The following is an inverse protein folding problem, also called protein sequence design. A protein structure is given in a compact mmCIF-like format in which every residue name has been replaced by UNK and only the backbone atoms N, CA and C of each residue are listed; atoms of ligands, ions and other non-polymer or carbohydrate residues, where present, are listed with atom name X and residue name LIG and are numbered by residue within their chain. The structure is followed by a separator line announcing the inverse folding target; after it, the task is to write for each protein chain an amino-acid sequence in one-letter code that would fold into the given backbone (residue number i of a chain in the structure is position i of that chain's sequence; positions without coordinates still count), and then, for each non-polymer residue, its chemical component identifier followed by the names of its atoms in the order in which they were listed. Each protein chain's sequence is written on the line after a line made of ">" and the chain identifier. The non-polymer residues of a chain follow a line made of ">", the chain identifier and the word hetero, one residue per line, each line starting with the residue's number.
data_IF_096848855879
#
_entry.id   IF_096848855879
#
_cell.length_a   1.000
_cell.length_b   1.000
_cell.length_c   1.000
_cell.angle_alpha   90.00
_cell.angle_beta   90.00
_cell.angle_gamma   90.00
#
_symmetry.space_group_name_H-M   'P 1'
#
loop_
_entity.id
_entity.type
_entity.pdbx_description
1 polymer ?
#
# COMPACT_ATOMS: atom_id res chain seq x y z
N UNK A 1 9.01 18.17 0.78
CA UNK A 1 7.99 18.71 -0.47
C UNK A 1 7.07 18.86 -0.31
N UNK A 2 6.91 20.47 -0.74
CA UNK A 2 5.64 20.94 -1.26
C UNK A 2 4.29 20.49 -1.34
N UNK A 3 3.18 20.18 -1.15
CA UNK A 3 1.89 19.70 -1.43
C UNK A 3 1.41 20.75 -2.60
N UNK A 4 0.98 20.46 -3.57
CA UNK A 4 0.70 21.01 -4.60
C UNK A 4 -0.54 21.20 -4.14
N UNK A 5 -1.37 22.53 -3.70
CA UNK A 5 -2.65 22.78 -3.09
C UNK A 5 -3.25 22.48 -4.21
N UNK A 6 -4.26 21.23 -4.56
CA UNK A 6 -5.93 21.17 -5.22
C UNK A 6 -6.51 22.49 -5.17
N UNK A 7 -6.24 23.31 -6.51
CA UNK A 7 -6.75 24.38 -7.06
C UNK A 7 -8.15 23.84 -6.84
N UNK A 8 -9.39 24.47 -6.47
CA UNK A 8 -10.90 24.54 -6.91
C UNK A 8 -10.76 24.23 -7.97
N UNK A 9 -11.32 23.53 -8.40
CA UNK A 9 -11.71 23.51 -9.90
C UNK A 9 -13.16 24.13 -10.13
N UNK A 10 -13.41 24.81 -11.35
CA UNK A 10 -14.74 25.80 -11.26
C UNK A 10 -16.19 24.53 -11.10
N UNK A 11 -16.89 24.80 -10.47
CA UNK A 11 -17.88 23.75 -10.48
C UNK A 11 -18.90 24.73 -11.31
N UNK A 12 -19.56 23.43 -12.43
CA UNK A 12 -20.39 23.70 -13.38
C UNK A 12 -21.56 24.35 -12.69
N UNK A 13 -21.77 25.12 -13.32
CA UNK A 13 -23.48 25.73 -12.80
C UNK A 13 -24.25 24.68 -12.92
N UNK A 14 -25.06 24.76 -11.61
CA UNK A 14 -26.23 23.70 -11.52
C UNK A 14 -27.60 23.85 -12.39
N UNK A 15 -27.01 23.46 -13.74
CA UNK A 15 -28.34 23.23 -15.18
C UNK A 15 -27.65 21.60 -15.41
N UNK A 16 -29.25 21.02 -14.60
CA UNK A 16 -28.98 19.58 -15.29
C UNK A 16 -29.15 19.13 -15.74
N UNK A 17 -27.64 18.67 -16.58
CA UNK A 17 -27.05 18.47 -17.78
C UNK A 17 -27.90 16.73 -17.88
N UNK A 18 -28.87 16.74 -18.94
CA UNK A 18 -29.65 15.58 -19.28
C UNK A 18 -28.95 14.37 -19.43
N UNK A 19 -29.71 13.26 -18.84
CA UNK A 19 -29.42 11.86 -18.25
C UNK A 19 -29.10 11.17 -19.67
N UNK A 20 -27.86 10.64 -20.24
CA UNK A 20 -28.20 9.64 -21.44
C UNK A 20 -27.52 8.14 -21.36
N UNK A 21 -27.45 7.36 -22.12
CA UNK A 21 -27.58 6.20 -22.10
C UNK A 21 -25.91 5.62 -22.08
N UNK A 22 -25.19 4.91 -21.83
CA UNK A 22 -24.22 4.71 -21.91
C UNK A 22 -23.67 3.21 -21.55
N UNK A 23 -23.46 2.54 -22.64
CA UNK A 23 -22.48 1.11 -22.52
C UNK A 23 -21.25 1.21 -22.10
N UNK A 24 -20.83 0.49 -20.82
CA UNK A 24 -19.37 0.53 -20.24
C UNK A 24 -18.70 -0.62 -20.63
N UNK A 25 -17.42 -0.55 -21.88
CA UNK A 25 -16.68 -1.96 -22.34
C UNK A 25 -15.51 -2.01 -21.18
N UNK A 26 -14.95 -1.85 -20.00
CA UNK A 26 -14.07 -1.75 -19.84
C UNK A 26 -14.12 -1.15 -17.66
N UNK A 27 -13.43 -1.26 -16.98
CA UNK A 27 -13.11 -0.90 -15.64
C UNK A 27 -11.86 -0.69 -15.57
N UNK A 28 -11.98 0.24 -15.01
CA UNK A 28 -10.21 1.34 -15.28
C UNK A 28 -9.45 0.77 -13.88
N UNK A 29 -8.43 1.04 -13.78
CA UNK A 29 -7.41 0.43 -12.54
C UNK A 29 -8.15 1.23 -11.18
N UNK A 30 -8.45 2.54 -11.21
CA UNK A 30 -9.42 2.96 -10.22
C UNK A 30 -10.49 3.09 -9.66
N UNK A 31 -11.49 1.60 -10.30
CA UNK A 31 -12.62 1.55 -10.47
C UNK A 31 -13.61 1.98 -11.12
N UNK A 32 -13.48 2.51 -11.88
CA UNK A 32 -14.11 3.50 -12.49
C UNK A 32 -14.95 2.91 -14.02
N UNK A 33 -15.94 2.73 -14.32
CA UNK A 33 -16.57 2.24 -15.62
C UNK A 33 -16.21 3.20 -16.56
N UNK A 34 -15.30 2.74 -17.76
CA UNK A 34 -15.52 3.20 -19.09
C UNK A 34 -15.79 2.79 -19.70
N UNK A 35 -16.62 4.01 -20.65
CA UNK A 35 -17.22 4.41 -21.77
C UNK A 35 -16.89 5.54 -23.08
N UNK A 36 -17.61 4.88 -23.87
CA UNK A 36 -17.23 6.25 -25.36
C UNK A 36 -18.56 7.20 -25.16
N UNK A 37 -18.45 8.27 -25.30
CA UNK A 37 -19.70 9.42 -25.28
C UNK A 37 -19.77 9.06 -27.38
N UNK A 38 -20.66 9.75 -27.60
CA UNK A 38 -21.12 9.93 -29.21
C UNK A 38 -20.03 10.66 -30.01
N UNK A 39 -19.41 11.46 -29.32
CA UNK A 39 -18.41 11.90 -30.06
C UNK A 39 -17.21 11.34 -30.15
N UNK A 40 -17.14 10.07 -29.61
CA UNK A 40 -15.72 9.21 -29.25
C UNK A 40 -14.83 9.41 -28.25
N UNK A 41 -15.02 10.31 -27.37
CA UNK A 41 -14.62 10.96 -26.33
C UNK A 41 -14.94 9.86 -25.27
N UNK A 42 -13.54 9.01 -24.50
CA UNK A 42 -13.64 8.52 -23.36
C UNK A 42 -14.22 9.14 -21.64
N UNK A 43 -15.00 8.23 -21.46
CA UNK A 43 -15.66 8.79 -20.52
C UNK A 43 -15.71 7.52 -19.19
N UNK A 44 -15.44 8.71 -18.03
CA UNK A 44 -15.08 7.80 -17.05
C UNK A 44 -16.23 7.76 -16.02
N UNK A 45 -16.88 6.70 -15.40
CA UNK A 45 -18.42 6.96 -14.65
C UNK A 45 -18.37 6.00 -13.35
N UNK A 46 -18.04 6.64 -12.30
CA UNK A 46 -18.08 6.45 -10.83
C UNK A 46 -19.23 4.99 -10.55
N UNK A 47 -18.74 3.74 -9.61
CA UNK A 47 -19.36 3.46 -9.83
C UNK A 47 -20.28 1.90 -10.54
N UNK A 48 -19.84 2.51 -12.23
CA UNK A 48 -20.30 1.69 -13.07
C UNK A 48 -19.22 0.51 -13.40
N UNK A 49 -19.45 -0.42 -14.25
CA UNK A 49 -18.59 -2.02 -14.22
C UNK A 49 -18.55 -2.17 -15.89
N UNK A 50 -17.58 -2.64 -16.63
CA UNK A 50 -17.30 -2.87 -18.19
C UNK A 50 -18.68 -4.00 -18.04
N UNK A 51 -19.00 -3.89 -19.00
CA UNK A 51 -20.61 -5.24 -19.71
C UNK A 51 -21.72 -4.59 -18.81
N UNK A 52 -21.65 -3.11 -18.58
CA UNK A 52 -23.08 -2.88 -17.86
C UNK A 52 -23.72 -1.83 -19.03
N UNK A 53 -24.81 -1.78 -19.58
CA UNK A 53 -25.52 0.17 -19.90
C UNK A 53 -26.04 0.21 -18.94
N UNK A 54 -25.84 1.21 -18.76
CA UNK A 54 -26.40 2.53 -17.71
C UNK A 54 -27.00 3.53 -18.01
N UNK A 55 -27.28 4.69 -17.52
CA UNK A 55 -27.74 5.98 -17.34
C UNK A 55 -27.12 6.66 -16.47
N UNK A 56 -26.25 7.61 -16.97
CA UNK A 56 -25.16 8.73 -16.25
C UNK A 56 -25.40 10.06 -16.80
N UNK A 57 -24.93 10.73 -15.83
CA UNK A 57 -25.02 12.28 -16.04
C UNK A 57 -23.43 13.15 -16.05
N UNK A 58 -23.31 14.25 -16.66
CA UNK A 58 -21.97 14.42 -16.84
C UNK A 58 -21.93 15.25 -15.84
N UNK A 59 -20.16 14.95 -15.04
CA UNK A 59 -20.20 15.92 -14.32
C UNK A 59 -18.72 17.01 -14.39
N UNK A 60 -18.17 16.57 -15.14
CA UNK A 60 -16.89 17.23 -15.84
C UNK A 60 -16.33 16.73 -17.18
N UNK A 61 -16.10 17.67 -18.18
CA UNK A 61 -15.67 17.59 -19.57
C UNK A 61 -14.62 18.39 -20.00
N UNK A 62 -13.78 17.47 -20.45
CA UNK A 62 -12.49 18.71 -20.90
C UNK A 62 -12.15 18.19 -22.43
N UNK A 63 -11.20 18.57 -22.76
CA UNK A 63 -11.16 18.43 -24.70
C UNK A 63 -10.23 16.51 -24.95
N UNK A 64 -10.09 16.08 -23.55
CA UNK A 64 -9.92 14.79 -24.29
C UNK A 64 -10.54 13.56 -23.37
N UNK A 65 -11.01 14.10 -22.00
CA UNK A 65 -11.79 12.84 -21.49
C UNK A 65 -13.18 13.64 -20.26
N UNK A 66 -14.61 12.86 -20.17
CA UNK A 66 -15.30 13.10 -19.83
C UNK A 66 -14.89 12.14 -17.98
N UNK A 67 -15.77 13.07 -16.92
CA UNK A 67 -16.25 12.27 -16.02
C UNK A 67 -17.78 12.17 -15.70
N UNK A 68 -18.83 11.25 -15.34
CA UNK A 68 -20.02 10.92 -15.46
C UNK A 68 -20.41 10.81 -14.24
N UNK A 69 -21.54 10.86 -13.71
CA UNK A 69 -21.90 10.01 -12.25
C UNK A 69 -23.20 8.83 -12.99
N UNK A 70 -23.01 7.42 -12.41
CA UNK A 70 -24.43 6.80 -12.47
C UNK A 70 -25.28 7.72 -11.68
N UNK A 71 -26.47 6.87 -12.92
CA UNK A 71 -27.85 7.01 -11.97
C UNK A 71 -28.46 6.27 -11.95
N UNK A 72 -28.24 4.96 -12.90
CA UNK A 72 -29.06 3.83 -12.65
C UNK A 72 -28.14 2.52 -13.82
N UNK A 73 -28.33 1.68 -13.43
CA UNK A 73 -28.12 0.31 -14.81
C UNK A 73 -29.14 -0.35 -14.77
N UNK A 74 -29.26 -0.26 -16.20
CA UNK A 74 -29.98 -0.98 -16.94
C UNK A 74 -30.04 -2.51 -17.39
N UNK A 75 -28.94 -2.76 -17.55
CA UNK A 75 -28.04 -3.97 -17.77
C UNK A 75 -26.97 -4.39 -16.52
N UNK A 76 -26.91 -5.44 -15.68
CA UNK A 76 -26.08 -5.64 -14.84
C UNK A 76 -24.86 -6.54 -15.62
N UNK A 77 -23.58 -5.91 -15.17
CA UNK A 77 -22.70 -7.18 -15.34
C UNK A 77 -22.60 -8.47 -13.93
N UNK A 78 -22.51 -9.55 -14.54
CA UNK A 78 -22.48 -10.50 -13.61
C UNK A 78 -21.60 -10.39 -12.17
N UNK A 79 -20.54 -9.19 -12.62
CA UNK A 79 -19.33 -8.92 -11.20
C UNK A 79 -20.28 -8.02 -10.34
N UNK A 80 -21.32 -7.40 -10.51
CA UNK A 80 -21.67 -6.55 -9.63
C UNK A 80 -22.85 -7.30 -8.48
N UNK A 81 -22.90 -6.88 -7.51
CA UNK A 81 -23.13 -6.72 -6.44
C UNK A 81 -23.98 -5.80 -5.47
N UNK A 82 -24.77 -5.84 -4.67
CA UNK A 82 -25.49 -4.66 -3.62
C UNK A 82 -23.97 -4.32 -2.62
N UNK A 83 -23.83 -3.04 -2.68
CA UNK A 83 -22.32 -2.74 -1.66
C UNK A 83 -22.91 -3.32 -0.08
N UNK A 84 -22.52 -4.44 0.47
CA UNK A 84 -22.40 -4.99 2.35
C UNK A 84 -22.35 -3.51 2.86
N UNK A 85 -21.77 -2.44 2.54
CA UNK A 85 -21.36 -1.52 3.38
C UNK A 85 -22.51 -0.02 3.45
N UNK A 86 -23.20 -0.26 4.73
CA UNK A 86 -24.23 0.82 4.55
C UNK A 86 -23.60 2.35 3.69
N UNK A 87 -22.00 2.38 4.13
CA UNK A 87 -21.43 3.76 4.03
C UNK A 87 -21.04 3.90 2.37
N UNK A 88 -20.54 2.95 1.44
CA UNK A 88 -20.59 2.59 0.58
C UNK A 88 -20.71 3.44 -0.54
N UNK A 89 -21.42 4.52 -0.68
CA UNK A 89 -21.98 5.36 -1.30
C UNK A 89 -21.63 6.50 -0.91
N UNK A 90 -20.74 6.86 0.23
CA UNK A 90 -20.55 8.25 0.66
C UNK A 90 -19.21 8.06 0.78
N UNK A 91 -18.14 7.21 1.63
CA UNK A 91 -17.37 7.11 2.21
C UNK A 91 -16.21 6.98 1.41
N UNK A 92 -14.58 7.49 0.96
CA UNK A 92 -13.94 7.15 0.23
C UNK A 92 -12.93 6.40 0.07
N UNK A 93 -13.15 5.28 1.44
CA UNK A 93 -12.22 4.06 1.75
C UNK A 93 -12.38 2.85 0.83
N UNK A 94 -13.64 2.75 0.43
CA UNK A 94 -13.91 1.33 -0.39
C UNK A 94 -14.24 1.61 -2.08
N UNK A 95 -13.53 1.22 -3.05
CA UNK A 95 -14.04 1.91 -4.75
C UNK A 95 -14.73 0.82 -5.25
N UNK A 96 -14.55 -0.39 -4.48
CA UNK A 96 -15.21 -1.82 -4.99
C UNK A 96 -16.13 -2.46 -4.31
N UNK A 97 -16.68 -2.01 -3.29
CA UNK A 97 -17.87 -2.77 -3.05
C UNK A 97 -19.21 -3.09 -3.26
N UNK A 98 -19.41 -2.60 -4.58
CA UNK A 98 -20.22 -2.88 -5.81
C UNK A 98 -19.86 -4.00 -6.84
N UNK A 99 -18.81 -4.66 -6.38
CA UNK A 99 -17.91 -6.00 -7.51
C UNK A 99 -17.77 -7.14 -5.96
N UNK A 100 -18.58 -7.89 -6.93
CA UNK A 100 -18.21 -9.38 -5.99
C UNK A 100 -16.86 -9.80 -5.65
N UNK A 101 -16.41 -10.25 -4.36
CA UNK A 101 -15.03 -10.40 -3.95
C UNK A 101 -14.62 -11.36 -5.57
N UNK A 102 -14.92 -12.34 -5.55
CA UNK A 102 -14.44 -13.03 -6.59
C UNK A 102 -14.06 -12.11 -8.09
N UNK A 103 -14.65 -11.07 -8.37
CA UNK A 103 -14.66 -10.23 -9.55
C UNK A 103 -13.32 -9.36 -9.09
N UNK A 104 -13.45 -8.91 -8.26
CA UNK A 104 -12.10 -7.93 -7.41
C UNK A 104 -10.91 -8.48 -7.59
N UNK A 105 -10.73 -9.56 -7.26
CA UNK A 105 -9.32 -10.35 -8.04
C UNK A 105 -8.99 -10.45 -9.05
N UNK A 106 -10.43 -10.93 -10.08
CA UNK A 106 -10.29 -11.31 -11.50
C UNK A 106 -9.44 -9.41 -12.17
N UNK A 107 -10.44 -8.43 -11.63
CA UNK A 107 -10.06 -6.85 -11.91
C UNK A 107 -9.20 -7.02 -12.04
N UNK A 108 -8.17 -6.94 -10.79
CA UNK A 108 -6.61 -6.88 -10.10
C UNK A 108 -5.74 -7.42 -11.24
N UNK A 109 -5.69 -8.99 -11.16
CA UNK A 109 -5.31 -9.63 -12.04
C UNK A 109 -5.37 -9.08 -13.43
N UNK A 110 -6.24 -8.49 -14.33
CA UNK A 110 -6.67 -7.51 -15.49
C UNK A 110 -5.71 -6.58 -15.15
N UNK A 111 -6.11 -5.90 -14.42
CA UNK A 111 -5.13 -4.21 -14.56
C UNK A 111 -3.69 -4.32 -14.53
N UNK A 112 -2.97 -5.71 -13.53
CA UNK A 112 -1.56 -5.92 -13.40
C UNK A 112 -1.21 -6.17 -14.71
N UNK A 113 -1.65 -7.35 -15.81
CA UNK A 113 -1.77 -7.44 -16.54
C UNK A 113 -1.48 -6.87 -18.12
N UNK A 114 -2.77 -5.50 -17.53
CA UNK A 114 -2.32 -4.37 -18.52
C UNK A 114 -1.28 -3.25 -18.39
N UNK A 115 -1.66 -3.19 -17.10
CA UNK A 115 -0.24 -1.94 -16.51
C UNK A 115 1.02 -2.47 -16.86
N UNK A 116 1.57 -3.68 -17.04
CA UNK A 116 2.73 -4.60 -17.66
C UNK A 116 2.65 -3.85 -18.72
N UNK A 117 1.90 -4.15 -19.61
CA UNK A 117 1.57 -4.17 -21.55
C UNK A 117 1.91 -2.74 -21.44
N UNK A 118 1.19 -1.36 -20.82
CA UNK A 118 0.86 -0.59 -21.38
C UNK A 118 1.66 0.82 -20.86
N UNK A 119 2.19 0.44 -19.12
CA UNK A 119 3.13 1.24 -18.50
C UNK A 119 4.32 0.67 -18.56
N UNK A 120 4.78 -0.59 -18.13
CA UNK A 120 5.77 -1.31 -18.34
C UNK A 120 6.66 -1.44 -19.48
N UNK A 121 5.65 -1.44 -20.60
CA UNK A 121 5.98 -2.29 -22.30
C UNK A 121 7.13 -3.58 -21.59
N UNK A 122 6.56 -4.52 -21.20
CA UNK A 122 6.92 -5.34 -21.07
C UNK A 122 7.17 -6.21 -22.32
N UNK A 123 8.25 -6.77 -22.78
CA UNK A 123 7.90 -7.37 -24.00
C UNK A 123 7.12 -8.59 -24.02
N UNK A 124 6.30 -8.84 -25.34
CA UNK A 124 4.94 -9.68 -25.07
C UNK A 124 5.08 -11.08 -24.59
N UNK A 125 6.30 -11.99 -25.09
CA UNK A 125 6.67 -12.97 -24.15
C UNK A 125 6.65 -12.93 -23.10
N UNK A 126 7.15 -11.85 -22.15
CA UNK A 126 7.57 -11.65 -20.79
C UNK A 126 5.91 -11.57 -20.35
N UNK A 127 5.25 -10.50 -20.82
CA UNK A 127 3.91 -10.67 -20.13
C UNK A 127 2.81 -11.68 -20.70
N UNK A 128 3.18 -12.72 -21.40
CA UNK A 128 2.62 -14.27 -21.58
C UNK A 128 3.08 -15.17 -20.64
N UNK A 129 4.34 -15.27 -20.02
CA UNK A 129 5.08 -15.97 -18.96
C UNK A 129 4.09 -15.38 -17.76
N UNK A 130 4.31 -14.11 -17.71
CA UNK A 130 4.15 -13.87 -16.55
C UNK A 130 2.39 -14.02 -16.12
N UNK A 131 1.40 -14.06 -17.27
CA UNK A 131 0.32 -14.40 -16.87
C UNK A 131 0.37 -16.03 -16.86
N UNK A 132 1.37 -16.69 -17.27
CA UNK A 132 0.97 -18.24 -16.78
C UNK A 132 1.72 -18.35 -15.61
N UNK A 133 2.57 -17.70 -14.68
CA UNK A 133 3.10 -18.12 -14.05
C UNK A 133 2.26 -17.40 -12.82
N UNK A 134 1.28 -16.21 -12.83
CA UNK A 134 0.66 -15.72 -11.90
C UNK A 134 0.14 -16.07 -11.00
N UNK A 135 0.42 -16.27 -9.60
CA UNK A 135 -0.13 -16.82 -8.70
C UNK A 135 -1.48 -15.92 -8.12
N UNK A 136 -2.09 -16.15 -7.61
CA UNK A 136 -3.78 -14.84 -7.25
C UNK A 136 -4.00 -15.35 -5.96
N UNK A 137 -4.08 -14.33 -4.86
CA UNK A 137 -4.21 -14.74 -3.75
C UNK A 137 -5.22 -13.64 -3.12
N UNK A 138 -6.05 -14.30 -2.42
CA UNK A 138 -7.20 -13.53 -1.52
C UNK A 138 -7.10 -13.45 -0.68
N UNK A 139 -6.62 -12.36 0.31
CA UNK A 139 -6.79 -12.32 1.89
C UNK A 139 -8.26 -12.45 2.63
N UNK A 140 -8.11 -12.13 3.71
CA UNK A 140 -9.68 -12.13 4.42
C UNK A 140 -10.60 -10.78 3.48
N UNK A 141 -11.91 -10.95 4.03
CA UNK A 141 -12.43 -9.60 2.61
C UNK A 141 -12.87 -8.44 3.77
N UNK A 142 -12.92 -9.02 4.99
CA UNK A 142 -13.76 -8.37 6.47
C UNK A 142 -12.72 -8.48 7.61
N UNK A 143 -13.05 -7.37 8.39
CA UNK A 143 -12.38 -6.83 9.93
C UNK A 143 -10.57 -7.35 9.83
N UNK A 144 -10.25 -7.39 8.70
CA UNK A 144 -8.81 -7.72 8.39
C UNK A 144 -7.82 -6.09 8.64
N UNK A 145 -8.56 -5.01 8.66
CA UNK A 145 -7.53 -3.35 8.98
C UNK A 145 -7.07 -3.46 10.10
N UNK A 146 -5.58 -3.59 10.82
CA UNK A 146 -4.68 -3.40 11.80
C UNK A 146 -4.45 -1.89 11.94
N UNK A 147 -4.99 -0.91 11.13
CA UNK A 147 -4.28 -0.33 11.24
C UNK A 147 -5.07 1.47 10.51
N UNK A 148 -5.15 2.42 10.95
CA UNK A 148 -6.38 3.19 10.52
C UNK A 148 -6.19 4.77 10.60
N UNK A 149 -6.90 5.77 10.24
CA UNK A 149 -6.47 6.76 10.23
C UNK A 149 -7.96 7.31 10.09
N UNK A 150 -8.37 7.92 11.08
CA UNK A 150 -9.41 8.65 11.44
C UNK A 150 -9.40 10.13 11.36
N UNK A 151 -10.44 10.59 10.72
CA UNK A 151 -10.92 12.57 10.57
C UNK A 151 -11.98 12.50 11.50
N UNK A 152 -11.89 13.98 12.35
CA UNK A 152 -12.85 14.65 13.38
C UNK A 152 -12.86 16.00 13.13
N UNK A 153 -14.18 15.91 12.43
CA UNK A 153 -14.24 17.77 12.07
C UNK A 153 -15.47 18.60 12.98
N UNK A 154 -14.93 18.12 14.52
CA UNK A 154 -16.15 18.54 15.68
C UNK A 154 -17.20 17.66 15.91
N UNK A 155 -17.62 16.99 14.70
CA UNK A 155 -19.03 16.09 14.69
C UNK A 155 -18.93 15.01 14.74
N UNK A 156 -17.94 14.42 13.73
CA UNK A 156 -17.66 12.65 13.41
C UNK A 156 -16.82 12.59 13.46
N UNK A 157 -16.53 11.10 13.41
CA UNK A 157 -15.16 10.66 13.63
C UNK A 157 -15.19 9.61 12.51
N UNK A 158 -14.55 9.59 11.60
CA UNK A 158 -14.64 8.53 10.50
C UNK A 158 -13.91 9.07 9.37
N UNK A 159 -13.85 8.66 8.43
CA UNK A 159 -13.28 8.54 7.25
C UNK A 159 -13.44 9.94 6.09
N UNK A 160 -12.48 10.08 5.15
CA UNK A 160 -13.02 11.56 4.24
C UNK A 160 -14.22 10.50 3.02
N UNK A 161 -15.08 11.16 2.56
CA UNK A 161 -16.29 11.00 1.93
C UNK A 161 -14.89 11.07 0.32
N UNK A 162 -15.29 10.60 -0.78
CA UNK A 162 -14.98 10.59 -2.13
C UNK A 162 -14.76 11.54 -2.42
N UNK A 163 -13.28 12.53 -3.01
CA UNK A 163 -12.62 13.46 -3.33
C UNK A 163 -13.14 14.45 -3.01
N UNK A 164 -13.51 14.71 -1.53
CA UNK A 164 -13.79 15.11 -0.56
C UNK A 164 -12.92 15.38 0.69
N UNK A 165 -13.11 16.39 1.44
CA UNK A 165 -12.67 16.13 2.65
C UNK A 165 -13.71 16.40 4.30
N UNK A 166 -14.59 16.23 3.52
CA UNK A 166 -15.81 15.89 4.47
C UNK A 166 -15.94 14.59 5.28
N UNK A 167 -15.71 14.45 6.37
CA UNK A 167 -16.01 13.35 7.22
C UNK A 167 -17.37 12.86 7.17
N UNK A 168 -17.21 11.22 7.12
CA UNK A 168 -18.55 10.21 6.82
C UNK A 168 -17.97 9.15 7.84
N UNK A 169 -19.20 9.34 8.64
CA UNK A 169 -18.80 8.33 10.41
C UNK A 169 -18.88 7.16 9.79
N UNK A 170 -17.84 6.43 10.32
CA UNK A 170 -17.29 5.37 9.90
C UNK A 170 -18.07 3.89 10.83
N UNK A 171 -19.41 4.54 11.16
CA UNK A 171 -19.46 3.50 12.31
C UNK A 171 -19.81 1.70 12.00
N UNK A 172 -19.17 1.09 12.04
CA UNK A 172 -19.63 -0.43 11.55
C UNK A 172 -18.79 -0.69 10.33
N UNK A 173 -17.78 -0.25 10.55
CA UNK A 173 -16.79 -0.65 8.83
C UNK A 173 -16.43 -2.07 8.94
N UNK A 174 -16.68 -2.50 7.77
CA UNK A 174 -16.75 -3.99 7.89
C UNK A 174 -15.32 -4.47 7.23
N UNK A 175 -14.35 -3.81 6.90
CA UNK A 175 -12.99 -4.20 6.96
C UNK A 175 -12.22 -3.79 7.93
N UNK A 176 -12.15 -2.38 9.13
CA UNK A 176 -11.49 -2.32 10.38
C UNK A 176 -11.84 -3.57 11.07
N UNK A 177 -10.97 -3.95 12.15
CA UNK A 177 -10.85 -4.97 13.17
C UNK A 177 -11.92 -4.08 14.19
N UNK A 178 -12.41 -5.44 14.92
CA UNK A 178 -13.69 -5.24 15.58
C UNK A 178 -13.30 -4.13 16.93
N UNK A 179 -11.80 -4.42 17.32
CA UNK A 179 -11.14 -3.72 18.49
C UNK A 179 -11.03 -2.33 18.00
N UNK A 180 -10.46 -2.06 16.96
CA UNK A 180 -10.48 -0.41 16.37
C UNK A 180 -12.15 0.27 16.22
N UNK A 181 -12.73 -0.77 15.67
CA UNK A 181 -14.42 -0.01 15.25
C UNK A 181 -14.77 0.12 16.89
N UNK A 182 -14.96 -0.67 18.09
CA UNK A 182 -14.92 -0.44 19.53
C UNK A 182 -14.49 1.02 19.55
N UNK A 183 -13.01 0.77 19.85
CA UNK A 183 -12.45 2.15 20.16
C UNK A 183 -12.83 3.63 19.71
N UNK A 184 -12.96 3.26 18.09
CA UNK A 184 -14.07 4.85 17.38
C UNK A 184 -14.80 5.00 18.07
N UNK A 185 -15.97 3.90 18.73
CA UNK A 185 -17.53 4.57 18.76
C UNK A 185 -16.99 4.43 20.64
N UNK A 186 -16.28 4.75 21.56
CA UNK A 186 -15.87 5.19 22.61
C UNK A 186 -15.27 6.61 22.19
N UNK A 187 -14.16 6.96 21.15
CA UNK A 187 -13.50 7.89 21.27
C UNK A 187 -14.60 8.77 20.49
N UNK A 188 -15.63 8.49 19.64
CA UNK A 188 -16.43 9.42 19.15
C UNK A 188 -17.32 9.98 20.24
N UNK A 189 -17.81 9.08 21.25
CA UNK A 189 -18.80 9.58 22.27
C UNK A 189 -18.00 10.49 23.25
N UNK A 190 -16.96 10.25 23.30
CA UNK A 190 -15.77 11.25 24.09
C UNK A 190 -15.88 12.69 23.30
N UNK A 191 -15.20 12.87 22.44
CA UNK A 191 -15.31 13.86 21.10
C UNK A 191 -16.22 15.11 21.23
N UNK A 192 -17.41 13.87 21.02
CA UNK A 192 -18.65 14.64 21.13
C UNK A 192 -19.51 15.23 22.64
N UNK A 193 -18.71 15.03 23.77
CA UNK A 193 -19.44 15.14 25.31
C UNK A 193 -19.00 16.46 25.12
N UNK A 194 -19.84 17.27 26.16
CA UNK A 194 -19.70 18.60 25.95
C UNK A 194 -18.68 19.58 27.16
N UNK A 195 -17.55 18.36 27.48
CA UNK A 195 -16.89 19.02 28.28
C UNK A 195 -15.47 19.02 26.83
N UNK A 196 -15.61 17.88 25.95
CA UNK A 196 -14.96 18.37 24.48
C UNK A 196 -15.11 19.52 23.68
N UNK A 197 -16.49 19.38 23.24
CA UNK A 197 -16.87 20.75 22.69
C UNK A 197 -16.86 21.74 22.76
N UNK A 198 -16.65 21.94 24.26
CA UNK A 198 -16.65 23.38 24.62
C UNK A 198 -14.64 23.36 24.68
N UNK A 199 -13.82 22.56 24.91
CA UNK A 199 -12.72 22.57 24.93
C UNK A 199 -11.80 22.87 23.77
N UNK A 200 -12.75 22.41 22.32
CA UNK A 200 -12.85 22.25 21.13
C UNK A 200 -13.16 23.71 20.36
N UNK A 201 -14.13 24.43 20.90
CA UNK A 201 -14.83 25.56 20.68
C UNK A 201 -13.75 26.55 21.11
N UNK A 202 -13.19 26.88 22.16
CA UNK A 202 -12.56 27.70 23.25
C UNK A 202 -10.68 27.90 21.94
N UNK A 203 -10.38 26.09 21.76
CA UNK A 203 -9.39 26.27 20.89
C UNK A 203 -9.66 26.53 18.93
N UNK A 204 -10.64 26.66 19.03
CA UNK A 204 -11.14 26.64 17.30
C UNK A 204 -11.07 25.27 16.53
N UNK A 205 -10.96 24.08 16.92
CA UNK A 205 -10.66 23.36 16.45
C UNK A 205 -11.71 23.16 14.62
N UNK A 206 -10.68 22.75 14.23
CA UNK A 206 -10.68 22.79 12.52
C UNK A 206 -11.33 21.38 12.24
N UNK A 207 -9.97 20.41 12.34
CA UNK A 207 -10.16 19.15 12.34
C UNK A 207 -9.16 18.18 13.31
N UNK A 208 -9.42 17.22 13.64
CA UNK A 208 -8.17 16.32 14.38
C UNK A 208 -8.03 14.60 13.25
N UNK A 209 -6.79 14.30 12.87
CA UNK A 209 -6.48 13.38 12.49
C UNK A 209 -5.78 12.17 14.01
N UNK A 210 -6.58 11.59 14.10
CA UNK A 210 -6.09 10.08 14.65
C UNK A 210 -6.07 8.98 14.02
N UNK A 211 -4.57 8.49 14.56
CA UNK A 211 -4.14 7.47 13.92
C UNK A 211 -4.29 6.06 15.30
N UNK A 212 -4.59 5.05 14.51
CA UNK A 212 -5.05 3.75 15.63
C UNK A 212 -4.57 2.34 15.38
N UNK A 213 -3.66 1.77 15.86
CA UNK A 213 -3.33 0.38 15.66
C UNK A 213 -3.76 -0.26 16.84
N UNK A 214 -3.72 -1.56 15.97
CA UNK A 214 -4.30 -2.86 17.04
C UNK A 214 -2.83 -3.53 17.33
N UNK A 215 -2.60 -3.50 18.39
CA UNK A 215 -1.65 -4.35 19.17
C UNK A 215 -1.50 -5.89 18.87
N UNK A 216 -0.22 -6.59 19.55
CA UNK A 216 0.11 -7.76 19.53
C UNK A 216 -1.14 -8.70 20.34
N UNK A 217 -1.42 -7.98 21.59
CA UNK A 217 -2.02 -8.18 22.87
C UNK A 217 -3.76 -7.76 22.71
N UNK A 218 -3.68 -7.45 20.84
CA UNK A 218 -5.71 -7.23 20.53
C UNK A 218 -5.88 -5.51 21.33
N UNK A 219 -4.85 -4.91 21.96
CA UNK A 219 -4.99 -3.97 22.76
C UNK A 219 -5.12 -2.83 21.47
N UNK A 220 -5.18 -1.64 21.59
CA UNK A 220 -5.43 -0.58 20.64
C UNK A 220 -4.47 0.99 21.18
N UNK A 221 -3.68 0.86 20.21
CA UNK A 221 -2.87 1.88 20.68
C UNK A 221 -3.51 3.66 19.31
N UNK A 222 -3.64 4.78 20.30
CA UNK A 222 -4.03 5.91 19.24
C UNK A 222 -2.91 6.82 19.02
N UNK A 223 -2.45 7.49 17.92
CA UNK A 223 -1.61 8.64 17.60
C UNK A 223 -2.35 9.72 17.38
N UNK A 224 -2.55 10.61 17.95
CA UNK A 224 -2.56 11.84 17.62
C UNK A 224 -1.74 12.64 16.20
N UNK A 225 -1.65 12.03 15.60
CA UNK A 225 -0.75 13.06 14.58
C UNK A 225 -0.61 14.18 13.71
N UNK A 226 -2.22 14.82 13.75
CA UNK A 226 -1.93 15.99 13.46
C UNK A 226 -3.66 16.98 13.85
N UNK A 227 -3.70 18.23 14.06
CA UNK A 227 -4.54 18.82 14.41
C UNK A 227 -4.70 20.65 13.88
N UNK A 228 -5.82 21.05 13.34
CA UNK A 228 -5.82 22.44 13.26
C UNK A 228 -6.86 22.84 13.71
N UNK A 229 -6.21 24.10 14.32
CA UNK A 229 -6.62 25.17 14.85
C UNK A 229 -6.91 26.49 14.62
N UNK A 230 -7.65 27.18 14.64
CA UNK A 230 -7.81 28.91 14.49
C UNK A 230 -7.08 29.64 15.65
N UNK A 231 -6.62 29.10 16.37
CA UNK A 231 -6.39 29.85 17.90
C UNK A 231 -4.89 30.04 17.69
N UNK A 232 -4.20 29.29 16.80
CA UNK A 232 -2.91 29.00 16.13
C UNK A 232 -1.98 28.04 17.24
N UNK A 233 -0.80 28.07 17.65
CA UNK A 233 0.09 26.50 17.88
C UNK A 233 -0.03 26.76 19.56
N UNK A 234 -0.21 27.64 20.63
CA UNK A 234 -0.47 27.46 21.35
C UNK A 234 -1.77 27.21 22.11
N UNK A 235 -3.15 27.55 21.11
CA UNK A 235 -4.40 27.09 21.35
C UNK A 235 -3.78 25.40 21.41
N UNK A 236 -3.61 25.16 20.33
CA UNK A 236 -3.50 23.41 19.48
C UNK A 236 -2.46 22.69 21.05
N UNK A 237 -1.26 23.01 21.47
CA UNK A 237 -0.09 22.63 22.41
C UNK A 237 -1.29 22.19 23.09
N UNK A 238 -2.26 23.21 24.01
CA UNK A 238 -3.19 23.16 25.34
C UNK A 238 -3.95 22.07 24.49
N UNK A 239 -4.67 21.83 23.54
CA UNK A 239 -5.50 21.16 23.05
C UNK A 239 -4.89 19.36 23.10
N UNK A 240 -4.10 19.20 22.66
CA UNK A 240 -2.91 18.52 22.65
C UNK A 240 -3.16 17.49 24.50
N UNK A 241 -2.38 18.24 25.02
CA UNK A 241 -2.17 18.68 26.38
C UNK A 241 -3.44 17.39 27.34
N UNK A 242 -4.65 18.39 26.86
CA UNK A 242 -6.13 18.11 27.44
C UNK A 242 -6.14 17.01 26.97
N UNK A 243 -5.95 16.55 25.63
CA UNK A 243 -6.42 14.83 25.09
C UNK A 243 -5.81 13.79 25.58
N UNK A 244 -4.49 14.55 25.73
CA UNK A 244 -3.67 13.26 26.41
C UNK A 244 -4.05 13.26 27.96
N UNK A 245 -4.13 14.10 28.79
CA UNK A 245 -5.09 13.80 29.98
C UNK A 245 -6.15 12.92 30.27
N UNK A 246 -6.76 13.91 29.21
CA UNK A 246 -8.40 12.96 29.22
C UNK A 246 -8.01 11.35 28.71
N UNK A 247 -7.13 11.02 27.60
CA UNK A 247 -7.09 9.64 27.45
C UNK A 247 -6.32 8.60 28.56
N UNK A 248 -5.15 9.30 29.08
CA UNK A 248 -4.90 8.38 30.34
C UNK A 248 -5.67 8.04 31.40
N UNK A 249 -6.93 8.49 31.22
CA UNK A 249 -8.21 8.03 32.34
C UNK A 249 -8.77 6.67 31.70
N UNK A 250 -8.47 6.31 30.33
CA UNK A 250 -8.75 5.64 29.56
C UNK A 250 -8.38 3.76 29.39
N UNK A 251 -8.60 2.92 30.59
CA UNK A 251 -8.08 2.01 30.49
C UNK A 251 -7.79 0.46 29.11
N UNK A 252 -6.58 0.72 29.10
CA UNK A 252 -6.54 -0.19 27.45
C UNK A 252 -6.83 0.55 26.48
N UNK A 253 -6.22 1.87 26.48
CA UNK A 253 -5.47 2.74 25.40
C UNK A 253 -4.27 3.59 25.75
N UNK A 254 -3.62 3.02 25.02
CA UNK A 254 -2.01 4.08 25.13
C UNK A 254 -2.39 5.39 24.14
N UNK A 255 -2.15 6.69 24.00
CA UNK A 255 -2.13 8.18 23.22
C UNK A 255 -0.73 8.15 23.44
N UNK A 256 0.00 8.68 22.13
CA UNK A 256 0.85 9.21 21.85
C UNK A 256 2.23 7.76 22.60
N UNK A 257 2.50 6.90 22.56
CA UNK A 257 3.08 5.74 22.91
C UNK A 257 4.89 5.77 22.66
N UNK A 258 5.30 6.24 23.49
CA UNK A 258 6.81 6.68 23.64
C UNK A 258 7.35 5.29 23.57
N UNK A 259 8.48 5.06 22.83
CA UNK A 259 9.04 3.96 22.46
C UNK A 259 8.43 3.75 21.23
N UNK A 260 8.89 1.97 21.24
CA UNK A 260 8.44 0.80 20.43
C UNK A 260 7.09 0.60 20.74
N UNK A 261 5.99 0.03 19.42
CA UNK A 261 4.64 -0.42 19.82
C UNK A 261 4.89 -2.23 19.44
N UNK A 262 4.58 -3.06 19.90
CA UNK A 262 4.84 -4.32 19.95
C UNK A 262 3.44 -4.84 18.85
N UNK A 263 3.77 -5.22 17.40
CA UNK A 263 3.05 -5.94 16.63
C UNK A 263 2.87 -7.13 16.44
N UNK A 264 1.51 -8.17 15.79
CA UNK A 264 2.05 -9.22 15.69
C UNK A 264 3.48 -9.33 14.13
N UNK A 265 3.49 -10.70 14.68
CA UNK A 265 4.62 -11.14 13.37
C UNK A 265 4.72 -12.76 13.40
N UNK A 266 4.87 -13.21 12.05
CA UNK A 266 4.15 -14.84 12.03
C UNK A 266 5.20 -15.78 12.34
N UNK A 267 6.95 -15.00 12.53
CA UNK A 267 7.80 -15.77 13.28
C UNK A 267 8.34 -15.39 14.28
N UNK A 268 8.27 -13.91 14.82
CA UNK A 268 8.38 -13.36 16.18
C UNK A 268 8.10 -13.49 17.30
N UNK A 269 8.15 -13.82 18.47
CA UNK A 269 7.12 -13.71 19.45
C UNK A 269 7.27 -12.24 20.11
N UNK A 270 8.73 -11.26 19.93
CA UNK A 270 8.39 -9.79 19.77
C UNK A 270 9.12 -9.24 18.53
N UNK A 271 7.79 -8.72 17.99
CA UNK A 271 8.06 -7.61 16.53
C UNK A 271 7.91 -6.57 17.20
N UNK A 272 8.58 -5.18 17.11
CA UNK A 272 8.32 -3.77 17.66
C UNK A 272 8.21 -2.73 16.06
N UNK A 273 7.88 -1.76 16.09
CA UNK A 273 7.44 -1.02 15.38
C UNK A 273 8.01 0.49 15.79
N UNK A 274 8.11 1.29 15.44
CA UNK A 274 7.90 2.69 15.44
C UNK A 274 6.18 3.10 15.76
N UNK A 275 5.68 3.82 16.60
CA UNK A 275 4.23 4.07 16.72
C UNK A 275 3.63 4.88 15.25
N UNK A 276 4.97 5.84 14.78
CA UNK A 276 4.85 6.37 13.16
C UNK A 276 5.40 5.68 12.09
N UNK A 277 5.91 4.55 12.17
CA UNK A 277 5.99 3.60 11.55
C UNK A 277 5.39 2.95 10.60
N UNK A 278 5.69 2.09 9.39
CA UNK A 278 5.04 1.45 8.59
C UNK A 278 4.31 0.29 9.27
N UNK A 279 3.22 -0.33 8.57
CA UNK A 279 2.57 -1.02 9.31
C UNK A 279 1.70 -1.73 7.91
N UNK A 280 1.87 -2.97 7.78
CA UNK A 280 1.04 -3.78 6.56
C UNK A 280 -0.68 -3.17 7.10
N UNK A 281 -1.12 -3.04 5.87
CA UNK A 281 -3.03 -2.80 6.75
C UNK A 281 -3.71 -3.61 7.06
N UNK A 282 -3.43 -4.91 5.98
CA UNK A 282 -4.06 -6.49 6.42
C UNK A 282 -2.80 -6.84 7.97
N UNK A 283 -3.74 -7.46 8.58
CA UNK A 283 -3.64 -8.37 9.37
C UNK A 283 -2.45 -9.46 8.95
N UNK A 284 -2.92 -10.33 8.14
CA UNK A 284 -2.47 -11.49 7.46
C UNK A 284 -0.90 -11.26 6.69
N UNK A 285 -1.14 -9.67 6.08
CA UNK A 285 0.11 -9.87 4.60
C UNK A 285 1.04 -10.00 5.10
N UNK A 286 2.16 -9.75 6.09
CA UNK A 286 2.95 -10.13 6.60
C UNK A 286 3.29 -11.54 6.29
N UNK A 287 2.53 -12.35 7.56
CA UNK A 287 2.96 -13.89 7.03
C UNK A 287 2.56 -14.35 5.62
N UNK A 288 1.30 -13.71 4.52
CA UNK A 288 1.53 -14.25 3.45
C UNK A 288 2.45 -13.85 2.22
N UNK A 289 2.69 -12.79 2.90
CA UNK A 289 4.31 -12.18 1.78
C UNK A 289 5.80 -12.83 2.29
N UNK A 290 5.57 -13.07 3.67
CA UNK A 290 7.09 -13.64 3.90
C UNK A 290 6.79 -15.51 3.57
N UNK A 291 5.76 -15.86 3.59
CA UNK A 291 5.76 -17.39 3.41
C UNK A 291 5.47 -17.60 1.50
N UNK A 292 5.44 -16.83 1.02
CA UNK A 292 5.25 -16.41 -0.49
C UNK A 292 7.00 -16.51 -0.85
N UNK A 293 7.20 -15.36 -0.36
CA UNK A 293 9.22 -14.99 -0.69
C UNK A 293 10.26 -16.59 0.03
N UNK A 294 9.69 -16.60 1.10
CA UNK A 294 10.67 -17.58 1.77
C UNK A 294 10.54 -18.89 0.90
N UNK A 295 9.25 -19.70 0.48
CA UNK A 295 9.23 -20.48 -0.32
C UNK A 295 9.68 -20.67 -2.09
N UNK A 296 9.36 -19.10 -2.69
CA UNK A 296 10.16 -19.09 -4.18
C UNK A 296 11.33 -18.91 -3.96
N UNK A 297 12.78 -18.33 -2.93
CA UNK A 297 13.34 -18.36 -2.84
C UNK A 297 14.15 -19.94 -2.09
N UNK A 298 13.68 -20.69 -1.91
CA UNK A 298 14.04 -21.67 -1.33
C UNK A 298 13.85 -22.59 -2.93
N UNK A 299 12.99 -22.52 -3.56
CA UNK A 299 12.52 -22.98 -5.08
C UNK A 299 13.85 -22.41 -5.87
N UNK A 300 14.05 -21.11 -5.91
CA UNK A 300 14.66 -20.98 -7.25
C UNK A 300 16.24 -21.12 -7.08
N UNK A 301 16.60 -21.23 -5.24
CA UNK A 301 18.10 -21.57 -5.14
C UNK A 301 18.49 -22.86 -5.64
N UNK A 302 17.46 -23.74 -5.70
CA UNK A 302 17.93 -25.48 -6.18
C UNK A 302 17.83 -25.34 -7.78
N UNK A 303 17.72 -24.09 -8.64
CA UNK A 303 17.51 -23.85 -10.22
C UNK A 303 18.97 -23.98 -10.61
N UNK A 304 19.15 -24.98 -11.86
CA UNK A 304 19.90 -24.91 -12.39
C UNK A 304 20.81 -23.08 -12.77
N UNK A 305 22.10 -23.29 -13.07
CA UNK A 305 21.93 -22.17 -13.47
C UNK A 305 22.75 -20.77 -12.80
N UNK A 306 22.24 -21.46 -11.20
CA UNK A 306 22.64 -20.64 -9.76
C UNK A 306 23.69 -21.37 -8.85
N UNK A 307 24.56 -21.94 -9.88
CA UNK A 307 25.68 -23.16 -9.14
C UNK A 307 26.41 -22.37 -8.46
N UNK A 308 26.89 -21.31 -8.84
CA UNK A 308 27.85 -20.32 -8.29
C UNK A 308 27.30 -20.12 -7.12
N UNK A 309 26.33 -19.67 -7.36
CA UNK A 309 25.51 -19.33 -6.16
C UNK A 309 25.20 -20.15 -4.73
N UNK A 310 25.34 -21.42 -5.03
CA UNK A 310 25.19 -22.44 -4.27
C UNK A 310 26.47 -22.96 -3.64
N UNK A 311 27.38 -22.91 -4.82
CA UNK A 311 29.28 -23.02 -3.99
C UNK A 311 29.46 -21.85 -3.01
N UNK A 312 28.73 -20.43 -2.53
CA UNK A 312 29.20 -19.36 -1.86
C UNK A 312 28.93 -19.96 -0.57
N UNK A 313 30.03 -19.89 0.28
CA UNK A 313 29.80 -20.27 1.94
C UNK A 313 29.19 -18.94 2.28
N UNK A 314 29.70 -17.21 1.90
CA UNK A 314 29.38 -16.36 2.28
C UNK A 314 28.29 -15.49 0.94
N UNK A 315 27.00 -15.28 1.70
CA UNK A 315 26.11 -14.00 0.17
C UNK A 315 26.27 -12.74 1.05
N UNK A 316 25.81 -12.10 0.38
CA UNK A 316 25.38 -10.48 0.68
C UNK A 316 24.01 -10.38 -0.29
N UNK A 317 23.54 -9.60 1.10
CA UNK A 317 21.72 -9.47 0.37
C UNK A 317 21.81 -7.48 0.48
N UNK A 318 21.02 -7.37 0.09
CA UNK A 318 20.27 -5.69 0.23
C UNK A 318 19.12 -6.13 0.39
N UNK A 319 18.56 -5.32 1.92
CA UNK A 319 17.03 -5.37 2.26
C UNK A 319 16.58 -3.82 1.77
N UNK A 320 16.34 -3.06 0.75
CA UNK A 320 16.15 -1.85 0.40
C UNK A 320 14.50 -1.61 0.93
N UNK A 321 14.22 -0.20 1.82
CA UNK A 321 13.14 0.22 2.46
C UNK A 321 12.77 -0.87 3.42
N UNK A 322 13.64 -0.82 3.79
CA UNK A 322 13.80 -2.53 5.41
C UNK A 322 12.61 -2.08 6.24
N UNK A 323 12.31 -0.44 6.47
CA UNK A 323 11.52 -0.57 7.45
C UNK A 323 11.83 -0.72 8.82
N UNK A 324 10.96 -1.57 9.84
CA UNK A 324 11.04 -2.09 10.90
C UNK A 324 11.99 -3.47 10.85
N UNK A 325 12.34 -3.70 9.27
CA UNK A 325 12.81 -5.61 9.28
C UNK A 325 11.76 -6.44 8.66
N UNK A 326 10.75 -6.19 8.25
CA UNK A 326 9.81 -7.16 7.99
C UNK A 326 9.99 -8.44 7.74
N UNK A 327 11.55 -8.11 6.44
CA UNK A 327 11.64 -9.18 5.65
C UNK A 327 13.09 -9.12 5.33
N UNK A 328 13.96 -8.25 6.58
CA UNK A 328 15.05 -8.42 6.40
C UNK A 328 16.28 -9.90 6.34
N UNK A 329 15.08 -10.93 7.36
CA UNK A 329 15.62 -12.27 7.91
C UNK A 329 16.04 -13.05 6.45
N UNK A 330 15.00 -12.84 5.58
CA UNK A 330 14.09 -13.90 4.63
C UNK A 330 15.60 -14.49 3.67
N UNK A 331 16.18 -13.85 3.37
CA UNK A 331 17.82 -14.13 3.06
C UNK A 331 18.39 -15.35 2.80
N UNK A 332 18.81 -15.52 5.00
CA UNK A 332 19.43 -15.97 5.82
C UNK A 332 18.50 -17.35 5.47
N UNK A 333 17.22 -17.26 6.01
CA UNK A 333 16.08 -18.07 6.03
C UNK A 333 16.11 -19.25 4.75
N UNK A 334 16.16 -18.26 3.41
CA UNK A 334 16.58 -18.91 2.23
C UNK A 334 17.79 -20.14 2.62
N UNK A 335 18.75 -19.15 2.37
CA UNK A 335 19.86 -19.65 2.34
C UNK A 335 20.33 -21.15 3.40
N UNK A 336 19.81 -21.10 4.68
CA UNK A 336 19.58 -22.07 5.70
C UNK A 336 20.54 -22.19 6.26
N UNK A 337 21.29 -23.07 7.06
CA UNK A 337 22.27 -23.00 8.41
C UNK A 337 23.59 -23.28 7.93
N UNK A 338 23.75 -23.39 6.30
CA UNK A 338 25.00 -24.05 5.64
C UNK A 338 25.62 -22.42 5.44
N UNK A 339 25.01 -21.50 5.15
CA UNK A 339 25.35 -20.31 4.60
C UNK A 339 25.69 -19.49 5.79
N UNK A 340 26.56 -18.51 5.48
CA UNK A 340 26.51 -17.06 6.36
C UNK A 340 25.77 -16.11 5.37
N UNK A 341 25.36 -15.14 5.89
CA UNK A 341 24.70 -14.18 4.86
C UNK A 341 24.59 -12.81 6.06
N UNK A 342 24.93 -11.85 4.89
CA UNK A 342 25.24 -10.54 5.21
C UNK A 342 24.38 -9.53 4.94
N UNK A 343 23.35 -9.16 5.46
CA UNK A 343 22.12 -8.25 5.04
C UNK A 343 22.29 -6.64 5.31
N UNK A 344 22.62 -6.00 4.34
CA UNK A 344 22.86 -4.67 4.67
C UNK A 344 20.68 -4.07 4.43
N UNK A 345 20.94 -3.63 5.83
CA UNK A 345 19.24 -3.02 5.74
C UNK A 345 19.17 -1.28 5.69
N UNK A 346 18.95 -1.27 4.39
CA UNK A 346 18.69 0.77 4.09
C UNK A 346 17.06 1.22 4.50
N UNK A 347 16.97 2.98 5.05
CA UNK A 347 15.62 3.10 5.09
C UNK A 347 16.24 4.20 5.49
N UNK A 348 15.09 5.63 5.39
CA UNK A 348 15.54 6.93 5.51
C UNK A 348 15.18 7.07 6.59
N UNK A 349 13.86 6.77 7.14
CA UNK A 349 13.53 6.99 8.65
C UNK A 349 14.00 6.14 9.60
N UNK A 350 14.73 6.80 10.54
CA UNK A 350 16.12 6.56 11.49
C UNK A 350 14.99 5.73 12.77
N UNK A 351 14.02 6.35 12.94
CA UNK A 351 12.78 5.83 14.16
C UNK A 351 12.71 4.22 14.00
N UNK A 352 12.27 3.83 12.11
CA UNK A 352 12.27 2.26 11.72
C UNK A 352 13.67 1.62 11.98
N UNK A 353 15.25 2.40 11.24
CA UNK A 353 16.26 1.60 11.74
C UNK A 353 16.23 1.24 12.93
N UNK A 354 16.06 2.02 14.27
CA UNK A 354 15.90 1.24 15.34
C UNK A 354 15.13 0.54 16.10
N UNK A 355 13.65 0.37 15.49
CA UNK A 355 12.93 -0.77 15.24
C UNK A 355 13.79 -2.05 14.80
N UNK A 356 14.58 -1.85 14.06
CA UNK A 356 14.59 -2.98 13.24
C UNK A 356 15.84 -3.55 14.03
N UNK A 357 17.37 -2.79 14.41
CA UNK A 357 18.48 -2.63 15.45
C UNK A 357 17.32 -3.55 16.40
N UNK A 358 16.23 -3.58 17.30
CA UNK A 358 15.31 -4.04 18.25
C UNK A 358 15.10 -5.59 17.97
N UNK A 359 14.45 -5.44 16.67
CA UNK A 359 13.83 -7.19 15.93
C UNK A 359 15.14 -8.07 15.48
N UNK A 360 16.16 -7.38 15.09
CA UNK A 360 17.29 -7.97 14.34
C UNK A 360 18.66 -7.57 14.89
N UNK A 361 18.96 -7.93 16.33
CA UNK A 361 19.94 -7.44 16.81
C UNK A 361 21.30 -8.16 15.95
N UNK A 362 20.94 -9.06 15.69
CA UNK A 362 22.70 -9.73 14.14
C UNK A 362 23.05 -8.74 13.16
N UNK A 363 21.66 -7.79 12.89
CA UNK A 363 21.75 -7.40 11.82
C UNK A 363 21.90 -5.87 11.96
N UNK A 364 22.29 -5.48 13.52
CA UNK A 364 22.47 -4.17 13.93
C UNK A 364 23.53 -2.99 13.57
N UNK A 365 24.93 -3.56 13.04
CA UNK A 365 26.16 -2.95 12.47
C UNK A 365 25.91 -2.79 11.09
N UNK A 366 24.68 -3.83 10.07
CA UNK A 366 24.42 -3.64 8.88
C UNK A 366 23.23 -2.82 8.56
N UNK A 367 22.51 -1.82 9.62
CA UNK A 367 21.51 -1.07 9.36
C UNK A 367 21.96 0.25 9.52
N UNK A 368 21.61 1.07 8.07
CA UNK A 368 21.95 2.34 7.62
C UNK A 368 20.85 3.04 7.50
N UNK A 369 21.10 4.62 8.01
CA UNK A 369 19.86 5.29 7.72
C UNK A 369 20.26 6.16 7.05
N UNK A 370 19.85 5.81 5.56
CA UNK A 370 20.64 6.63 4.28
C UNK A 370 19.53 7.05 3.30
N UNK A 371 19.28 7.73 2.55
CA UNK A 371 18.55 7.67 1.05
C UNK A 371 19.09 6.10 0.37
N UNK A 372 17.94 5.71 -0.19
CA UNK A 372 18.13 4.54 -0.87
C UNK A 372 18.40 4.62 -2.22
N UNK A 373 18.26 5.86 -2.94
CA UNK A 373 18.70 5.98 -3.97
C UNK A 373 20.10 6.60 -4.36
N UNK A 374 20.69 7.16 -3.07
CA UNK A 374 21.66 7.51 -2.65
C UNK A 374 22.69 6.71 -2.56
N UNK A 375 22.55 5.59 -1.28
CA UNK A 375 22.96 4.28 -1.32
C UNK A 375 23.28 3.55 -2.18
N UNK A 376 21.92 3.08 -3.20
CA UNK A 376 22.19 2.50 -4.69
C UNK A 376 23.47 3.20 -5.34
N UNK A 377 23.14 4.30 -5.64
CA UNK A 377 24.21 4.71 -6.38
C UNK A 377 25.55 4.83 -5.81
N UNK A 378 26.06 5.11 -4.87
CA UNK A 378 27.09 5.13 -4.50
C UNK A 378 27.90 3.40 -4.02
N UNK A 379 27.05 2.34 -3.91
CA UNK A 379 27.62 0.96 -4.40
C UNK A 379 27.82 0.77 -5.65
N UNK A 380 26.53 0.94 -6.26
CA UNK A 380 26.85 0.54 -7.94
C UNK A 380 28.27 1.42 -8.27
N UNK A 381 28.68 2.55 -7.98
CA UNK A 381 29.70 2.85 -8.72
C UNK A 381 31.49 2.22 -7.79
N UNK A 382 30.73 1.85 -6.30
CA UNK A 382 31.84 1.21 -5.60
C UNK A 382 32.21 -0.59 -5.86
N UNK A 383 31.24 -0.73 -7.32
CA UNK A 383 30.74 -2.39 -7.69
C UNK A 383 30.46 -3.18 -6.28
N UNK A 384 30.38 -2.56 -5.15
CA UNK A 384 29.79 -3.43 -4.03
C UNK A 384 28.52 -4.47 -4.26
N UNK A 385 28.40 -5.04 -5.29
CA UNK A 385 26.99 -5.48 -5.22
C UNK A 385 26.35 -6.52 -4.65
N UNK A 386 25.25 -6.68 -4.37
CA UNK A 386 24.30 -7.82 -3.65
C UNK A 386 23.94 -8.98 -4.46
N UNK A 387 24.32 -10.58 -3.52
CA UNK A 387 23.64 -11.89 -4.12
C UNK A 387 22.53 -11.92 -4.25
N UNK A 388 21.34 -11.51 -3.55
CA UNK A 388 20.25 -11.09 -2.98
C UNK A 388 20.21 -9.87 -3.05
N UNK A 389 18.90 -9.37 -3.46
CA UNK A 389 18.39 -7.65 -3.67
C UNK A 389 16.99 -7.93 -3.00
N UNK A 390 16.54 -7.57 -2.00
CA UNK A 390 15.53 -6.95 -1.44
C UNK A 390 14.89 -5.90 -1.70
N UNK A 391 13.43 -5.05 -2.28
CA UNK A 391 13.33 -3.98 -2.88
C UNK A 391 11.64 -3.62 -2.54
N UNK A 392 11.64 -3.20 -1.02
CA UNK A 392 9.65 -2.82 -0.97
C UNK A 392 9.71 -1.16 -1.07
N UNK A 393 9.70 -0.56 -2.19
CA UNK A 393 9.57 1.22 -2.38
C UNK A 393 8.38 1.42 -2.11
N UNK A 394 7.90 3.00 -1.46
CA UNK A 394 6.60 3.38 -1.52
C UNK A 394 6.50 3.30 -2.90
N UNK A 395 4.93 3.84 -2.72
CA UNK A 395 4.06 4.11 -4.07
C UNK A 395 5.02 4.16 -5.62
N UNK A 396 5.89 5.30 -5.43
CA UNK A 396 6.58 6.14 -6.36
C UNK A 396 7.72 5.49 -6.82
N UNK A 397 7.69 4.23 -6.39
CA UNK A 397 8.99 2.98 -6.47
C UNK A 397 10.00 3.61 -6.22
N UNK A 398 11.58 3.01 -7.17
CA UNK A 398 12.86 3.98 -6.89
C UNK A 398 13.12 4.71 -8.57
N UNK A 399 12.11 4.74 -9.25
CA UNK A 399 11.88 5.20 -10.41
C UNK A 399 13.68 4.69 -11.40
N UNK A 400 12.81 4.30 -12.55
CA UNK A 400 13.20 3.74 -13.97
C UNK A 400 14.71 3.98 -14.07
N UNK A 401 15.67 5.77 -14.06
CA UNK A 401 17.14 5.53 -14.16
C UNK A 401 17.73 4.65 -12.91
N UNK A 402 17.26 5.02 -11.70
CA UNK A 402 17.97 4.22 -10.97
C UNK A 402 17.28 2.52 -10.89
N UNK A 403 16.24 2.33 -11.19
CA UNK A 403 16.20 0.63 -11.49
C UNK A 403 17.27 0.29 -12.69
N UNK A 404 17.35 0.64 -14.08
CA UNK A 404 18.21 0.87 -15.05
C UNK A 404 19.96 0.84 -14.33
N UNK A 405 20.20 1.72 -13.78
CA UNK A 405 21.43 1.69 -13.09
C UNK A 405 21.78 0.45 -12.16
N UNK A 406 20.75 -0.30 -11.61
CA UNK A 406 21.25 -1.17 -10.66
C UNK A 406 21.12 -2.67 -11.42
N UNK A 407 20.30 -2.86 -12.52
CA UNK A 407 20.47 -3.89 -13.49
C UNK A 407 21.26 -3.74 -13.92
N UNK A 408 21.84 -3.15 -14.52
CA UNK A 408 23.02 -3.23 -15.49
C UNK A 408 24.21 -3.16 -14.59
N UNK A 409 24.51 -3.15 -13.46
CA UNK A 409 25.03 -2.63 -12.61
C UNK A 409 25.54 -4.18 -12.26
N UNK A 410 24.55 -4.89 -11.75
CA UNK A 410 24.29 -6.96 -11.69
C UNK A 410 24.25 -7.39 -12.83
N UNK A 411 24.40 -7.40 -13.76
CA UNK A 411 24.55 -8.20 -15.17
C UNK A 411 26.58 -7.90 -15.57
N UNK A 412 27.06 -7.14 -14.40
CA UNK A 412 28.26 -7.27 -14.59
C UNK A 412 29.01 -7.78 -13.64
N UNK A 413 28.38 -8.73 -12.90
CA UNK A 413 28.97 -9.38 -11.71
C UNK A 413 29.19 -10.87 -12.23
N UNK A 414 30.14 -11.24 -12.15
CA UNK A 414 30.52 -12.84 -12.59
C UNK A 414 29.39 -13.60 -11.70
N UNK A 415 28.77 -13.37 -10.96
CA UNK A 415 27.89 -14.55 -10.13
C UNK A 415 26.96 -13.82 -10.05
N UNK A 416 25.87 -14.79 -10.06
CA UNK A 416 24.61 -14.78 -10.06
C UNK A 416 23.86 -13.73 -9.17
N UNK A 417 22.51 -13.49 -9.94
CA UNK A 417 22.31 -12.17 -8.86
C UNK A 417 20.47 -12.48 -8.64
N UNK A 418 19.85 -11.95 -8.11
CA UNK A 418 18.29 -12.39 -7.54
C UNK A 418 17.69 -11.18 -6.68
N UNK A 419 17.04 -11.01 -7.33
CA UNK A 419 15.82 -9.83 -7.10
C UNK A 419 14.81 -9.60 -6.74
N UNK A 420 14.21 -10.09 -5.64
CA UNK A 420 12.60 -9.93 -4.66
C UNK A 420 12.06 -8.35 -4.80
N UNK A 421 11.35 -8.28 -5.26
CA UNK A 421 10.57 -6.84 -5.49
C UNK A 421 8.92 -6.82 -5.27
N UNK A 422 8.94 -6.42 -4.41
CA UNK A 422 7.66 -6.10 -3.32
C UNK A 422 6.83 -5.07 -3.88
N UNK A 423 5.37 -4.68 -4.22
CA UNK A 423 5.09 -3.40 -4.62
C UNK A 423 3.08 -3.42 -4.39
N UNK A 424 3.49 -2.07 -4.19
CA UNK A 424 1.55 -1.73 -3.56
C UNK A 424 1.18 -0.76 -4.55
N UNK A 425 1.93 -0.33 -5.55
CA UNK A 425 1.66 0.30 -7.29
C UNK A 425 2.01 -0.31 -8.19
N UNK A 426 1.00 -1.07 -8.90
CA UNK A 426 1.21 -1.76 -10.10
C UNK A 426 1.97 -0.87 -10.85
N UNK A 427 1.76 0.62 -10.90
CA UNK A 427 2.24 1.10 -12.44
C UNK A 427 3.40 0.89 -12.03
N UNK A 428 4.16 1.41 -10.93
CA UNK A 428 5.45 1.67 -10.06
C UNK A 428 6.98 0.21 -10.22
N UNK A 429 5.67 -0.72 -10.53
CA UNK A 429 6.60 -2.10 -10.34
C UNK A 429 6.76 -2.25 -11.77
N UNK A 430 5.84 -2.02 -12.78
CA UNK A 430 5.70 -2.35 -14.23
C UNK A 430 6.97 -1.37 -14.75
N UNK A 431 7.08 -0.20 -14.31
CA UNK A 431 8.08 0.68 -14.69
C UNK A 431 9.25 0.28 -14.09
N UNK A 432 9.32 0.01 -13.16
CA UNK A 432 10.99 -0.10 -12.66
C UNK A 432 11.46 -1.75 -12.54
N UNK A 433 10.10 -2.47 -12.65
CA UNK A 433 11.36 -4.04 -13.09
C UNK A 433 11.26 -3.97 -14.66
N UNK A 434 10.66 -3.10 -15.45
CA UNK A 434 10.85 -3.60 -16.89
C UNK A 434 12.88 -3.75 -16.99
N UNK A 435 13.66 -2.36 -16.43
CA UNK A 435 15.07 -2.62 -16.69
C UNK A 435 15.62 -3.87 -16.54
N UNK A 436 15.18 -4.63 -15.25
CA UNK A 436 15.68 -6.28 -15.26
C UNK A 436 15.66 -7.04 -16.57
N UNK A 437 14.36 -7.05 -16.65
CA UNK A 437 14.00 -7.77 -18.29
C UNK A 437 14.98 -7.28 -19.30
N UNK A 438 14.97 -6.22 -19.62
CA UNK A 438 16.11 -5.53 -20.28
C UNK A 438 17.76 -5.53 -20.38
N UNK A 439 17.57 -6.06 -19.25
CA UNK A 439 18.59 -6.36 -19.11
C UNK A 439 19.20 -8.36 -18.82
N UNK A 440 17.83 -8.94 -19.23
CA UNK A 440 18.31 -10.21 -19.34
C UNK A 440 17.59 -11.01 -18.09
N UNK A 441 17.22 -10.77 -17.28
CA UNK A 441 16.68 -11.33 -16.13
C UNK A 441 15.89 -12.28 -16.29
N UNK A 442 15.46 -13.20 -15.67
CA UNK A 442 14.20 -14.18 -15.32
C UNK A 442 13.99 -14.00 -15.32
N UNK A 443 12.42 -14.11 -14.97
CA UNK A 443 10.95 -13.93 -14.44
C UNK A 443 10.98 -15.38 -13.72
N UNK A 444 11.54 -15.47 -12.46
CA UNK A 444 11.16 -16.76 -11.67
C UNK A 444 9.56 -16.72 -11.27
N UNK A 445 9.26 -15.89 -10.63
CA UNK A 445 8.23 -15.79 -9.82
C UNK A 445 6.77 -14.67 -10.23
N UNK A 446 5.49 -14.74 -10.26
CA UNK A 446 5.13 -13.15 -9.90
C UNK A 446 3.69 -13.81 -9.20
N UNK A 447 3.43 -12.96 -8.00
CA UNK A 447 1.90 -13.24 -7.21
C UNK A 447 1.67 -12.26 -6.96
N UNK A 448 0.44 -11.86 -6.90
CA UNK A 448 -0.62 -10.82 -6.44
C UNK A 448 -1.65 -11.00 -5.38
N UNK A 449 -1.24 -10.00 -4.89
CA UNK A 449 -2.02 -10.41 -3.19
C UNK A 449 -3.14 -9.16 -3.04
N UNK A 450 -4.74 -9.62 -2.77
CA UNK A 450 -5.63 -9.21 -2.26
C UNK A 450 -5.83 -8.97 -0.65
N UNK A 451 -4.87 -8.16 -0.55
CA UNK A 451 -4.83 -8.12 0.96
C UNK A 451 -5.59 -6.43 1.28
N UNK A 452 -6.04 -6.00 0.04
CA UNK A 452 -6.69 -4.56 0.23
C UNK A 452 -8.20 -4.64 -0.24
N UNK A 453 -8.97 -5.97 0.21
CA UNK A 453 -10.42 -6.05 -0.30
C UNK A 453 -11.13 -5.05 -0.20
N UNK A 454 -11.98 -4.70 -1.42
CA UNK A 454 -13.17 -3.69 -1.62
C UNK A 454 -12.96 -2.51 -2.05
N UNK A 455 -11.05 -2.23 -2.18
CA UNK A 455 -10.04 -1.18 -2.68
C UNK A 455 -9.72 -1.51 -4.33
N UNK A 456 -9.10 -0.63 -4.85
CA UNK A 456 -8.53 -0.54 -5.91
C UNK A 456 -7.27 -1.17 -6.13
N UNK A 457 -6.62 -1.82 -4.56
CA UNK A 457 -4.87 -1.62 -4.30
C UNK A 457 -4.53 -3.63 -4.50
N UNK A 458 -3.56 -3.89 -4.50
CA UNK A 458 -2.99 -5.24 -4.73
C UNK A 458 -1.58 -4.84 -4.32
N UNK A 459 -1.17 -6.15 -3.60
CA UNK A 459 0.11 -6.30 -3.93
C UNK A 459 0.68 -7.06 -4.53
N UNK A 460 2.23 -6.82 -5.37
CA UNK A 460 2.82 -7.26 -6.07
C UNK A 460 3.86 -7.73 -6.01
N UNK A 461 4.21 -9.11 -5.94
CA UNK A 461 5.57 -10.06 -5.48
C UNK A 461 6.17 -10.68 -6.27
N UNK A 462 7.35 -10.53 -7.20
CA UNK A 462 8.10 -10.79 -7.88
C UNK A 462 9.64 -10.73 -7.49
N UNK A 463 9.43 -12.15 -8.02
CA UNK A 463 11.93 -12.33 -8.28
C UNK A 463 11.91 -12.74 -9.34
N UNK A 464 13.11 -11.87 -9.65
CA UNK A 464 14.27 -12.42 -11.15
C UNK A 464 15.05 -12.78 -10.43
N UNK A 465 16.15 -13.27 -11.63
CA UNK A 465 17.40 -13.55 -11.29
C UNK A 465 17.86 -13.37 -12.72
N UNK A 466 19.40 -13.30 -12.27
CA UNK A 466 20.58 -13.68 -13.88
C UNK A 466 21.67 -14.66 -12.88
N UNK A 467 21.41 -15.50 -14.39
CA UNK A 467 22.73 -16.12 -13.80
C UNK A 467 24.14 -16.01 -13.52
N UNK A 468 24.34 -14.73 -13.97
CA UNK A 468 26.19 -14.33 -14.07
C UNK A 468 26.62 -14.29 -15.18
N UNK A 469 27.43 -13.52 -15.58
CA UNK A 469 28.14 -13.40 -16.42
C UNK A 469 29.01 -14.72 -17.26
N UNK A 470 28.79 -14.86 -18.27
CA UNK A 470 28.89 -16.36 -18.86
C UNK A 470 30.69 -16.28 -18.98
N UNK A 471 31.52 -16.51 -18.44
CA UNK A 471 32.91 -16.51 -18.87
C UNK A 471 33.22 -17.11 -20.29
#
# INVERSE_FOLDING_TARGET
>A
MQREAFKDSPSIATGSTPAFELELHDTATDGRGVGRLANGKVVFVEGGLGGEVITATLVHENSTMAEAQLVSVSKKSDMRQKPPCRHASQCGGCQLQHVTPAAQLALKKQWLVQTLRRIGQWPPEQINNAGRMLRCEQAASARYRQRVRWHFNGHELGFFARKSHNVVNADGCLIVAPQLDRARAELQARLTSPEFQQMFSKAGLVDLQIEATLLKNEAVTLWLKDSRCTGGNAAEAKMRESMHAFVKQWNGLQIDPKGFIQIAHPDMDSFVISPQGFLQPHRNAMELYRSEITRQLKQLIKEPGLEDLHGKRNWTAWDLYCGAGAFSDLPAKAAGTSRHVTTWCVEGVSAAINALKWNHSALANQATVEDVREFIAARVKANELPDILMCDPPRDGIGAPTARALATALTKKKSPSVVVWIACDMASFARDTKPFLDASFNLHSLALFDCFAHTMHAEVISIFWYPGAKQ
#
